data_IF_756010490209
#
_entry.id   IF_756010490209
#
_cell.length_a   1.000
_cell.length_b   1.000
_cell.length_c   1.000
_cell.angle_alpha   90.00
_cell.angle_beta   90.00
_cell.angle_gamma   90.00
#
_symmetry.space_group_name_H-M   'P 1'
#
loop_
_entity.id
_entity.type
_entity.pdbx_description
1 polymer ?
#
# COMPACT_ATOMS: atom_id res chain seq x y z
N UNK A 1 -0.32 -18.44 20.85
CA UNK A 1 -0.12 -17.69 19.79
C UNK A 1 -0.35 -19.27 18.68
N UNK A 2 -0.49 -18.38 17.50
CA UNK A 2 -0.62 -19.76 16.51
C UNK A 2 -0.24 -20.21 15.14
N UNK A 3 1.63 -19.49 15.19
CA UNK A 3 2.28 -20.19 14.41
C UNK A 3 2.92 -19.12 13.13
N UNK A 4 2.57 -18.10 12.99
CA UNK A 4 2.56 -16.93 11.89
C UNK A 4 4.02 -16.06 12.23
N UNK A 5 4.75 -16.07 11.39
CA UNK A 5 5.94 -14.72 11.61
C UNK A 5 5.66 -13.80 10.86
N UNK A 6 5.76 -12.70 11.46
CA UNK A 6 4.70 -11.18 10.53
C UNK A 6 5.88 -10.39 10.73
N UNK A 7 6.10 -9.94 9.20
CA UNK A 7 6.45 -8.57 9.29
C UNK A 7 5.94 -7.16 8.87
N UNK A 8 6.21 -6.36 9.98
CA UNK A 8 6.24 -5.04 9.31
C UNK A 8 6.50 -3.71 8.57
N UNK A 9 6.61 -3.82 7.41
CA UNK A 9 7.52 -3.28 6.85
C UNK A 9 7.23 -1.60 6.68
N UNK A 10 8.53 -0.65 6.76
CA UNK A 10 8.10 0.62 6.66
C UNK A 10 8.52 1.19 5.65
N UNK A 11 8.18 0.95 4.53
CA UNK A 11 8.16 1.12 2.93
C UNK A 11 8.25 2.87 2.63
N UNK A 12 8.59 3.51 2.22
CA UNK A 12 8.74 4.48 1.56
C UNK A 12 7.60 5.56 1.75
N UNK A 13 7.24 6.52 1.94
CA UNK A 13 6.25 7.84 2.19
C UNK A 13 5.81 7.02 3.36
N UNK A 14 6.29 6.26 4.66
CA UNK A 14 6.44 5.69 5.70
C UNK A 14 6.59 7.30 7.30
N UNK A 15 6.27 7.53 7.81
CA UNK A 15 6.19 8.61 8.89
C UNK A 15 7.57 8.15 9.64
N UNK A 16 8.20 8.81 10.73
CA UNK A 16 9.18 8.49 11.66
C UNK A 16 10.74 8.85 11.24
N UNK A 17 10.80 8.91 9.90
CA UNK A 17 12.80 8.66 8.88
C UNK A 17 12.42 9.91 8.50
N UNK A 18 11.86 11.01 8.90
CA UNK A 18 11.72 12.31 8.07
C UNK A 18 11.20 12.45 7.13
N UNK A 19 11.11 14.23 6.29
CA UNK A 19 10.73 14.37 5.56
C UNK A 19 10.89 13.78 3.88
N UNK A 20 12.18 14.05 3.87
CA UNK A 20 12.83 12.79 2.62
C UNK A 20 11.92 11.54 2.34
N UNK A 21 11.72 10.74 3.07
CA UNK A 21 11.41 9.45 3.26
C UNK A 21 9.94 9.43 2.83
N UNK A 22 9.06 10.53 3.82
CA UNK A 22 7.50 10.77 3.27
C UNK A 22 6.91 10.77 2.06
N UNK A 23 8.51 12.12 1.45
CA UNK A 23 8.20 12.16 0.31
C UNK A 23 8.55 11.48 -1.09
N UNK A 24 9.54 10.29 -0.63
CA UNK A 24 9.09 9.12 -1.49
C UNK A 24 8.13 8.35 -1.93
N UNK A 25 7.10 8.23 -0.78
CA UNK A 25 5.61 7.58 -1.32
C UNK A 25 4.67 8.37 -1.92
N UNK A 26 5.14 9.86 -2.52
CA UNK A 26 4.20 10.43 -3.54
C UNK A 26 4.56 10.09 -4.54
N UNK A 27 2.92 9.91 -5.24
CA UNK A 27 2.46 9.28 -6.83
C UNK A 27 3.06 7.80 -6.71
N UNK A 28 3.17 7.04 -5.87
CA UNK A 28 3.80 5.96 -5.68
C UNK A 28 3.05 4.61 -5.47
N UNK A 29 1.22 4.99 -5.23
CA UNK A 29 0.58 4.14 -4.55
C UNK A 29 0.56 2.33 -5.90
N UNK A 30 0.23 1.37 -5.64
CA UNK A 30 0.68 0.30 -6.52
C UNK A 30 2.07 0.38 -7.29
N UNK A 31 3.22 1.62 -7.05
CA UNK A 31 4.11 1.25 -8.02
C UNK A 31 5.67 1.12 -7.15
N UNK A 32 6.10 1.82 -6.80
CA UNK A 32 7.81 2.09 -6.00
C UNK A 32 7.54 1.35 -4.73
N UNK A 33 5.98 2.07 -3.78
CA UNK A 33 5.55 1.44 -2.48
C UNK A 33 5.68 -0.18 -2.35
N UNK A 34 4.65 -0.64 -3.86
CA UNK A 34 4.67 -1.81 -3.44
C UNK A 34 5.63 -2.66 -3.90
N UNK A 35 7.08 -2.42 -4.51
CA UNK A 35 8.13 -3.03 -4.81
C UNK A 35 8.98 -3.21 -3.50
N UNK A 36 9.00 -2.09 -2.61
CA UNK A 36 9.45 -1.95 -1.03
C UNK A 36 8.73 -3.05 -0.17
N UNK A 37 7.32 -3.61 -0.27
CA UNK A 37 6.95 -5.08 0.07
C UNK A 37 7.08 -6.13 -0.65
N UNK A 38 7.74 -6.07 -2.08
CA UNK A 38 7.90 -7.39 -2.38
C UNK A 38 9.80 -7.85 -2.05
N UNK A 39 10.69 -6.27 -1.33
CA UNK A 39 11.82 -6.25 -1.47
C UNK A 39 11.91 -7.14 0.20
N UNK A 40 10.74 -6.80 1.18
CA UNK A 40 10.52 -7.09 2.01
C UNK A 40 10.57 -9.07 2.07
N UNK A 41 9.51 -8.83 1.48
CA UNK A 41 9.18 -10.64 1.14
C UNK A 41 10.48 -11.76 0.61
N UNK A 42 10.93 -11.13 -0.28
CA UNK A 42 12.49 -11.19 -1.10
C UNK A 42 13.40 -11.65 0.13
N UNK A 43 13.89 -10.71 0.92
CA UNK A 43 14.46 -10.69 2.30
C UNK A 43 13.92 -11.91 2.86
N UNK A 44 12.87 -11.71 3.62
CA UNK A 44 12.53 -12.80 4.60
C UNK A 44 12.36 -14.33 3.96
N UNK A 45 12.31 -14.58 2.39
CA UNK A 45 13.01 -15.99 2.04
C UNK A 45 13.98 -15.80 1.89
N UNK A 46 14.77 -15.20 1.80
CA UNK A 46 16.74 -15.49 1.37
C UNK A 46 17.10 -15.71 3.20
N UNK A 47 16.43 -14.76 4.13
CA UNK A 47 16.88 -15.19 5.36
C UNK A 47 16.43 -16.49 6.09
N UNK A 48 15.46 -17.46 4.95
CA UNK A 48 14.80 -18.32 5.55
C UNK A 48 14.15 -18.16 6.63
N UNK A 49 13.43 -16.83 6.83
CA UNK A 49 12.18 -16.61 8.14
C UNK A 49 10.92 -17.26 7.06
N UNK A 50 10.72 -16.92 6.15
CA UNK A 50 9.51 -17.69 5.34
C UNK A 50 9.67 -18.70 3.91
N UNK A 51 8.42 -19.08 4.37
CA UNK A 51 8.45 -19.98 2.88
C UNK A 51 8.02 -19.40 1.60
N UNK A 52 8.31 -19.43 0.47
CA UNK A 52 7.61 -18.50 -0.76
C UNK A 52 6.22 -19.09 -1.04
N UNK A 53 6.19 -20.26 -0.73
CA UNK A 53 4.13 -20.73 -1.16
C UNK A 53 3.60 -20.47 -0.30
N UNK A 54 3.82 -19.66 0.98
CA UNK A 54 3.41 -19.49 2.83
C UNK A 54 3.44 -18.32 2.71
N UNK A 55 3.51 -17.14 1.93
CA UNK A 55 3.50 -15.94 1.89
C UNK A 55 2.31 -15.38 2.25
N UNK A 56 1.65 -14.98 2.76
CA UNK A 56 0.34 -13.71 2.62
C UNK A 56 0.34 -12.45 2.90
N UNK A 57 -0.42 -11.80 2.49
CA UNK A 57 -0.48 -9.95 2.32
C UNK A 57 -1.58 -9.78 3.76
N UNK A 58 -1.20 -8.87 4.48
CA UNK A 58 -2.75 -8.32 5.05
C UNK A 58 -2.68 -6.97 4.93
N UNK A 59 -3.35 -5.79 5.58
CA UNK A 59 -3.63 -4.60 5.40
C UNK A 59 -4.76 -4.32 5.69
N UNK A 60 -5.04 -2.73 6.39
CA UNK A 60 -6.13 -2.33 6.54
C UNK A 60 -6.13 -0.67 5.75
N UNK A 61 -6.97 -0.28 5.30
CA UNK A 61 -7.39 1.23 4.94
C UNK A 61 -6.46 1.10 3.39
N UNK A 62 -5.46 2.14 3.67
CA UNK A 62 -4.28 1.97 2.67
C UNK A 62 -3.06 0.76 2.31
N UNK A 63 -3.09 -0.12 3.48
CA UNK A 63 -2.86 -1.69 3.62
C UNK A 63 -3.61 -2.57 2.60
N UNK A 64 -5.02 -2.32 2.96
CA UNK A 64 -6.04 -3.20 2.16
C UNK A 64 -6.07 -2.62 0.98
N UNK A 65 -5.91 -2.05 0.30
CA UNK A 65 -5.42 -1.11 -0.84
C UNK A 65 -3.69 -1.99 -1.59
N UNK A 66 -3.31 -2.12 -0.70
CA UNK A 66 -1.38 -2.59 -0.73
C UNK A 66 -1.92 -4.04 -1.15
N UNK A 67 -2.86 -4.73 -0.29
CA UNK A 67 -3.06 -6.20 -0.28
C UNK A 67 -4.11 -6.29 -1.94
N UNK A 68 -5.22 -5.42 -2.11
CA UNK A 68 -5.78 -5.78 -3.43
C UNK A 68 -4.80 -5.44 -4.45
N UNK A 69 -4.39 -4.62 -5.01
CA UNK A 69 -2.81 -4.22 -5.42
C UNK A 69 -1.48 -5.14 -5.47
N UNK A 70 -1.19 -6.06 -4.23
CA UNK A 70 -0.73 -7.09 -4.30
C UNK A 70 -1.19 -8.29 -5.09
N UNK A 71 -2.15 -8.84 -4.36
CA UNK A 71 -3.19 -9.62 -5.32
C UNK A 71 -3.29 -9.40 -7.04
N UNK A 72 -3.75 -8.52 -7.46
CA UNK A 72 -3.88 -7.82 -8.84
C UNK A 72 -2.38 -8.11 -9.47
N UNK A 73 -1.65 -7.51 -9.43
CA UNK A 73 -0.45 -6.78 -9.46
C UNK A 73 1.12 -8.12 -9.67
N UNK A 74 0.61 -8.50 -8.33
CA UNK A 74 1.83 -9.60 -8.05
C UNK A 74 1.21 -11.30 -7.54
N UNK A 75 0.75 -11.73 -8.43
CA UNK A 75 -0.38 -12.59 -7.89
C UNK A 75 0.34 -14.18 -7.64
N UNK A 76 1.50 -13.98 -8.03
CA UNK A 76 2.47 -15.49 -7.84
C UNK A 76 3.33 -15.00 -6.33
N UNK A 77 2.80 -13.95 -5.93
CA UNK A 77 4.01 -13.61 -4.88
C UNK A 77 2.78 -14.29 -3.82
N UNK A 78 1.79 -13.97 -3.41
CA UNK A 78 1.01 -13.83 -2.55
C UNK A 78 0.23 -15.31 -2.50
N UNK A 79 -0.22 -16.19 -1.41
CA UNK A 79 -0.90 -17.57 -1.79
C UNK A 79 -2.12 -16.72 -1.15
N UNK A 80 -2.23 -16.04 -0.13
CA UNK A 80 -3.79 -15.22 -0.19
C UNK A 80 -3.70 -13.79 0.45
N UNK A 81 -4.54 -12.80 0.07
CA UNK A 81 -4.97 -11.68 1.18
C UNK A 81 -5.63 -11.80 1.94
N UNK A 82 -6.06 -10.65 2.94
CA UNK A 82 -6.46 -10.27 3.62
C UNK A 82 -6.97 -8.25 3.81
N UNK A 83 -8.00 -7.77 3.00
CA UNK A 83 -8.13 -6.32 2.75
C UNK A 83 -8.74 -6.19 3.91
N UNK A 84 -9.03 -4.87 4.81
CA UNK A 84 -9.68 -4.54 5.63
C UNK A 84 -10.00 -2.90 5.38
N UNK A 85 -11.33 -2.24 4.85
CA UNK A 85 -11.54 -1.10 4.68
C UNK A 85 -10.65 -0.79 3.49
N UNK A 86 -9.46 -1.26 2.81
CA UNK A 86 -8.96 -1.23 1.41
C UNK A 86 -9.97 -0.15 0.82
N UNK A 87 -9.27 0.72 0.01
CA UNK A 87 -10.08 1.55 -1.45
C UNK A 87 -10.08 0.59 -2.56
N UNK A 88 -10.78 -0.06 -3.06
CA UNK A 88 -11.02 -0.79 -4.55
C UNK A 88 -10.77 0.23 -5.72
N UNK A 89 -11.30 1.17 -5.58
CA UNK A 89 -10.85 2.09 -6.61
C UNK A 89 -10.60 3.43 -6.44
N UNK A 90 -9.48 4.35 -6.61
CA UNK A 90 -9.27 5.71 -6.23
C UNK A 90 -9.87 6.51 -6.50
N UNK A 91 -10.23 6.75 -7.47
CA UNK A 91 -11.82 7.70 -7.88
C UNK A 91 -13.14 7.86 -7.03
N UNK A 92 -13.60 6.76 -6.91
CA UNK A 92 -14.69 6.54 -5.98
C UNK A 92 -14.38 7.00 -4.47
N UNK A 93 -13.07 6.82 -4.27
CA UNK A 93 -12.69 7.23 -2.78
C UNK A 93 -12.79 8.92 -2.70
N UNK A 94 -12.06 9.05 -4.03
CA UNK A 94 -12.09 10.68 -3.53
C UNK A 94 -13.23 11.30 -3.74
N UNK A 95 -14.10 11.06 -4.42
CA UNK A 95 -15.65 11.49 -4.85
C UNK A 95 -16.04 11.27 -3.27
N UNK A 96 -15.75 10.51 -2.52
CA UNK A 96 -16.66 10.33 -1.18
C UNK A 96 -16.14 11.04 -0.30
N UNK A 97 -14.67 11.16 0.35
CA UNK A 97 -14.56 11.97 0.85
C UNK A 97 -15.57 13.22 1.57
N UNK A 98 -15.46 13.48 2.54
CA UNK A 98 -16.43 14.64 3.05
C UNK A 98 -15.64 15.88 2.92
N UNK A 99 -16.87 16.91 2.96
CA UNK A 99 -16.12 18.63 2.83
C UNK A 99 -14.98 18.27 4.00
N UNK A 100 -15.88 18.40 5.50
CA UNK A 100 -14.76 18.43 6.47
C UNK A 100 -13.52 17.69 6.73
N UNK A 101 -13.19 16.67 5.62
CA UNK A 101 -11.65 16.13 5.67
C UNK A 101 -11.19 16.75 4.34
N UNK A 102 -11.21 18.16 4.23
CA UNK A 102 -9.89 18.81 3.19
C UNK A 102 -8.67 18.48 3.33
N UNK A 103 -8.52 18.49 4.58
CA UNK A 103 -7.19 18.31 4.52
C UNK A 103 -6.24 17.14 4.06
N UNK A 104 -7.48 15.94 3.94
CA UNK A 104 -6.95 14.76 4.17
C UNK A 104 -6.72 14.67 2.75
N UNK A 105 -7.86 15.18 1.63
CA UNK A 105 -8.35 15.10 0.39
C UNK A 105 -6.96 15.45 -0.33
N UNK A 106 -6.01 16.74 0.24
CA UNK A 106 -5.43 17.59 -0.35
C UNK A 106 -4.22 16.44 -0.34
N UNK A 107 -4.01 15.79 0.97
CA UNK A 107 -2.89 14.96 1.22
C UNK A 107 -2.66 13.53 0.36
N UNK A 108 -4.09 13.33 0.00
CA UNK A 108 -4.28 12.20 -1.21
C UNK A 108 -4.29 12.32 -2.38
N UNK A 109 -4.71 13.16 -2.80
CA UNK A 109 -3.79 14.13 -4.33
C UNK A 109 -2.26 14.12 -4.67
N UNK A 110 -1.76 14.39 -3.43
CA UNK A 110 -0.14 14.39 -3.54
C UNK A 110 0.43 12.88 -3.34
N UNK A 111 -0.42 12.21 -2.81
CA UNK A 111 -0.16 10.73 -2.33
C UNK A 111 -0.47 9.79 -3.49
N UNK A 112 -1.33 9.70 -4.04
CA UNK A 112 -1.73 9.02 -5.25
C UNK A 112 -1.05 9.82 -6.80
N UNK A 113 -1.10 11.01 -6.65
CA UNK A 113 -0.25 11.60 -7.94
C UNK A 113 -1.47 12.44 -8.84
N UNK A 114 -3.28 12.15 -8.70
CA UNK A 114 -4.03 12.73 -9.25
C UNK A 114 -5.26 13.18 -8.72
N UNK A 115 -6.01 14.28 -8.98
CA UNK A 115 -7.10 15.06 -8.76
C UNK A 115 -8.40 14.51 -9.45
N UNK A 116 -8.66 13.66 -9.44
CA UNK A 116 -10.01 13.41 -9.95
C UNK A 116 -11.43 14.40 -10.31
N UNK A 117 -11.16 15.55 -9.26
CA UNK A 117 -11.80 17.06 -10.11
C UNK A 117 -11.05 17.83 -11.32
N UNK A 118 -9.52 17.31 -11.58
CA UNK A 118 -9.09 18.00 -12.60
C UNK A 118 -9.19 16.81 -14.25
N UNK A 119 -9.43 17.61 -15.28
CA UNK A 119 -9.23 16.36 -16.51
C UNK A 119 -7.81 15.80 -16.61
N UNK A 120 -6.75 16.51 -15.98
CA UNK A 120 -5.34 15.68 -16.09
C UNK A 120 -5.29 15.05 -14.81
N UNK A 121 -5.98 14.76 -13.72
CA UNK A 121 -5.83 14.21 -12.72
C UNK A 121 -6.80 12.63 -12.89
N UNK A 122 -7.98 12.32 -13.64
CA UNK A 122 -8.43 11.28 -14.22
C UNK A 122 -8.09 10.45 -14.95
#
# INVERSE_FOLDING_TARGET
NRGFAVLSVNFRGSTGFGKTFVDLGYRQWSKDMHTDLIDGVEWAITEQIAIREKVAIYGGSYGGYSTLAGLTFTPDVFCCGVDIVGPSNLITLMETIPPYWSAIYQKLVLRIGGDPKTEEGR
#
